data_IF_123004931576
#
_entry.id   IF_123004931576
#
_cell.length_a   1.000
_cell.length_b   1.000
_cell.length_c   1.000
_cell.angle_alpha   90.00
_cell.angle_beta   90.00
_cell.angle_gamma   90.00
#
_symmetry.space_group_name_H-M   'P 1'
#
loop_
_entity.id
_entity.type
_entity.pdbx_description
1 polymer ?
#
# COMPACT_ATOMS: atom_id res chain seq x y z
N UNK A 1 -0.56 27.17 5.36
CA UNK A 1 0.88 28.17 4.82
C UNK A 1 0.60 28.91 4.65
N UNK A 2 0.64 30.43 3.85
CA UNK A 2 0.30 31.75 3.44
C UNK A 2 1.79 32.17 2.95
N UNK A 3 1.92 31.99 1.42
CA UNK A 3 2.92 32.50 0.67
C UNK A 3 3.31 33.91 0.76
N UNK A 4 4.14 34.27 1.58
CA UNK A 4 5.12 36.14 1.13
C UNK A 4 4.86 36.15 0.00
N UNK A 5 4.17 37.28 -0.60
CA UNK A 5 4.07 37.78 -2.02
C UNK A 5 5.61 38.48 -2.17
N UNK A 6 6.45 37.56 -3.53
CA UNK A 6 7.55 37.91 -3.89
C UNK A 6 9.08 37.45 -2.86
N UNK A 7 8.75 36.53 -2.24
CA UNK A 7 9.78 36.01 -1.70
C UNK A 7 9.90 34.41 -2.47
N UNK A 8 11.14 33.98 -2.77
CA UNK A 8 10.76 32.44 -3.04
C UNK A 8 11.13 31.43 -1.97
N UNK A 9 10.56 30.20 -2.00
CA UNK A 9 10.50 29.30 -1.15
C UNK A 9 11.72 28.63 -1.38
N UNK A 10 12.48 28.45 -0.03
CA UNK A 10 13.57 27.81 -0.32
C UNK A 10 13.25 26.20 0.25
N UNK A 11 14.00 25.55 -0.87
CA UNK A 11 13.72 24.22 -1.33
C UNK A 11 14.12 23.25 0.06
N UNK A 12 15.41 23.52 0.94
CA UNK A 12 16.47 22.47 1.24
C UNK A 12 15.69 21.91 2.43
N UNK A 13 14.47 22.14 2.82
CA UNK A 13 13.93 21.30 3.75
C UNK A 13 12.83 19.94 3.20
N UNK A 14 12.43 20.40 1.85
CA UNK A 14 12.26 19.60 0.83
C UNK A 14 12.66 18.40 -0.16
N UNK A 15 13.93 18.84 -0.33
CA UNK A 15 14.97 18.52 -1.72
C UNK A 15 15.71 18.45 -0.52
N UNK A 16 17.02 17.14 -0.95
CA UNK A 16 18.09 17.23 -0.30
C UNK A 16 18.63 16.16 -1.35
N UNK A 17 20.18 15.88 -1.14
CA UNK A 17 20.93 15.19 -2.00
C UNK A 17 21.01 13.68 -1.09
N UNK A 18 20.82 12.78 -1.73
CA UNK A 18 21.31 11.47 -1.00
C UNK A 18 22.45 11.49 -0.09
N UNK A 19 23.34 11.90 -0.56
CA UNK A 19 24.38 12.07 0.18
C UNK A 19 24.40 12.51 1.33
N UNK A 20 23.17 13.79 1.72
CA UNK A 20 23.65 14.34 2.88
C UNK A 20 22.26 13.48 3.20
N UNK A 21 21.50 12.95 3.22
CA UNK A 21 20.23 12.16 3.62
C UNK A 21 20.44 10.98 4.80
N UNK A 22 19.91 11.04 5.97
CA UNK A 22 20.00 10.41 6.95
C UNK A 22 18.70 8.60 6.87
N UNK A 23 19.10 7.56 7.00
CA UNK A 23 18.08 6.54 7.11
C UNK A 23 17.95 6.55 8.34
N UNK A 24 16.63 6.24 8.53
CA UNK A 24 15.52 5.76 7.54
C UNK A 24 14.81 6.98 7.43
N UNK A 25 15.06 8.13 7.92
CA UNK A 25 14.36 9.17 7.73
C UNK A 25 14.90 10.39 7.04
N UNK A 26 14.85 10.53 6.13
CA UNK A 26 15.61 11.64 5.45
C UNK A 26 15.45 13.53 5.24
N UNK A 27 13.92 13.31 6.11
CA UNK A 27 13.38 14.54 6.34
C UNK A 27 12.86 15.03 7.69
N UNK A 28 13.34 15.92 7.93
CA UNK A 28 12.23 16.35 9.18
C UNK A 28 11.05 15.96 9.49
N UNK A 29 10.45 15.81 10.27
CA UNK A 29 9.07 15.79 10.55
C UNK A 29 8.31 17.55 11.20
N UNK A 30 7.13 17.51 10.22
CA UNK A 30 6.73 18.61 10.49
C UNK A 30 5.57 18.99 10.01
N UNK A 31 4.59 20.04 10.08
CA UNK A 31 3.31 20.18 9.37
C UNK A 31 3.15 19.66 7.90
N UNK A 32 2.27 18.52 7.57
CA UNK A 32 2.17 17.35 6.74
C UNK A 32 1.24 18.85 5.89
N UNK A 33 1.77 18.68 4.34
CA UNK A 33 0.90 18.64 2.98
C UNK A 33 0.37 17.48 2.62
N UNK A 34 -0.91 17.62 2.37
CA UNK A 34 -1.50 16.33 1.38
C UNK A 34 -2.04 17.26 0.16
N UNK A 35 -0.98 16.22 -0.88
CA UNK A 35 -0.92 16.77 -2.30
C UNK A 35 -2.48 15.87 -2.71
N UNK A 36 -3.04 17.05 -4.20
CA UNK A 36 -4.15 16.61 -4.78
C UNK A 36 -4.22 15.26 -5.38
N UNK A 37 -3.18 15.08 -5.88
CA UNK A 37 -2.84 13.67 -6.43
C UNK A 37 -3.24 12.32 -5.48
N UNK A 38 -3.82 11.39 -5.95
CA UNK A 38 -4.44 9.91 -5.67
C UNK A 38 -3.15 9.40 -4.81
N UNK A 39 -3.00 8.97 -3.58
CA UNK A 39 -1.72 8.47 -2.47
C UNK A 39 -2.33 6.84 -2.96
N UNK A 40 -1.67 6.44 -2.02
CA UNK A 40 -1.41 5.09 -1.32
C UNK A 40 -3.04 4.70 -1.01
N UNK A 41 -3.71 3.10 -1.17
CA UNK A 41 -4.62 3.21 -0.42
C UNK A 41 -4.49 3.24 1.07
N UNK A 42 -5.65 3.72 1.53
CA UNK A 42 -5.46 4.32 3.19
C UNK A 42 -6.74 3.34 3.68
N UNK A 43 -6.93 3.24 5.00
CA UNK A 43 -7.75 2.68 5.37
C UNK A 43 -8.90 2.56 5.08
N UNK A 44 -9.76 3.49 4.15
CA UNK A 44 -11.01 3.23 3.62
C UNK A 44 -10.98 2.37 2.36
N UNK A 45 -10.03 2.58 1.62
CA UNK A 45 -10.05 1.36 0.70
C UNK A 45 -9.78 0.41 0.59
N UNK A 46 -8.67 -0.18 1.80
CA UNK A 46 -8.46 -1.37 2.50
C UNK A 46 -9.80 -2.16 3.09
N UNK A 47 -10.22 -1.20 3.63
CA UNK A 47 -12.16 -2.13 4.09
C UNK A 47 -12.46 -2.29 3.29
N UNK A 48 -12.52 -2.20 1.95
CA UNK A 48 -13.54 -2.67 0.85
C UNK A 48 -12.79 -4.16 0.23
N UNK A 49 -11.71 -4.47 0.64
CA UNK A 49 -11.25 -5.69 0.66
C UNK A 49 -11.88 -7.09 1.45
N UNK A 50 -12.37 -6.73 2.43
CA UNK A 50 -13.22 -7.63 3.34
C UNK A 50 -14.55 -7.35 2.43
N UNK A 51 -14.88 -8.65 1.84
CA UNK A 51 -16.19 -8.46 0.63
C UNK A 51 -17.26 -9.10 1.78
N UNK A 52 -18.44 -8.70 1.53
CA UNK A 52 -19.74 -8.58 2.59
C UNK A 52 -19.69 -7.90 3.57
N UNK A 53 -19.34 -6.94 3.41
CA UNK A 53 -18.78 -6.30 4.57
C UNK A 53 -18.67 -4.88 4.60
N UNK A 54 -19.38 -4.31 5.44
CA UNK A 54 -19.79 -2.17 5.89
C UNK A 54 -18.76 -1.79 6.53
N UNK A 55 -18.33 -0.74 6.46
CA UNK A 55 -17.31 0.27 7.24
C UNK A 55 -18.47 0.86 8.09
N UNK A 56 -18.65 1.20 9.27
CA UNK A 56 -19.12 2.22 10.49
C UNK A 56 -17.68 2.98 11.13
N UNK A 57 -18.22 4.40 11.12
CA UNK A 57 -17.12 5.24 11.42
C UNK A 57 -17.85 5.88 12.42
N UNK A 58 -17.34 6.02 13.48
CA UNK A 58 -17.98 6.43 15.10
C UNK A 58 -16.74 7.51 15.22
N UNK A 59 -17.32 8.60 14.97
CA UNK A 59 -16.56 10.40 14.73
C UNK A 59 -17.32 11.37 14.88
N UNK A 60 -16.38 12.82 15.20
CA UNK A 60 -16.97 13.53 14.98
C UNK A 60 -17.13 13.97 13.56
N UNK A 61 -17.93 14.91 13.18
CA UNK A 61 -18.67 15.77 12.01
C UNK A 61 -17.48 15.57 10.97
N UNK A 62 -16.40 16.48 11.52
CA UNK A 62 -15.16 16.91 10.99
C UNK A 62 -14.09 15.62 10.60
N UNK A 63 -14.16 15.09 11.01
CA UNK A 63 -13.40 13.45 10.81
C UNK A 63 -13.76 12.60 9.51
N UNK A 64 -15.47 12.47 9.64
CA UNK A 64 -15.40 11.94 8.33
C UNK A 64 -15.50 12.46 6.85
N UNK A 65 -15.00 13.64 6.90
CA UNK A 65 -15.11 14.29 5.48
C UNK A 65 -14.63 13.58 4.92
N UNK A 66 -13.55 12.96 4.98
CA UNK A 66 -12.34 12.48 3.94
C UNK A 66 -12.91 11.29 3.50
N UNK A 67 -13.45 10.42 4.73
CA UNK A 67 -14.32 8.90 4.39
C UNK A 67 -15.23 9.05 3.55
N UNK A 68 -16.19 10.16 3.68
CA UNK A 68 -17.14 10.70 2.75
C UNK A 68 -17.03 10.73 1.45
N UNK A 69 -15.92 11.35 0.90
CA UNK A 69 -15.50 11.82 -0.01
C UNK A 69 -14.34 10.86 -0.93
N UNK A 70 -14.07 9.55 0.08
CA UNK A 70 -13.25 8.48 -0.46
C UNK A 70 -14.76 7.64 -0.33
N UNK A 71 -15.42 7.33 -0.25
CA UNK A 71 -16.59 6.33 -0.59
C UNK A 71 -17.48 6.97 -1.35
N UNK A 72 -17.43 8.51 -1.35
CA UNK A 72 -18.27 8.77 -2.90
C UNK A 72 -17.67 8.47 -4.36
N UNK A 73 -15.90 9.08 -4.19
CA UNK A 73 -15.10 8.73 -5.10
C UNK A 73 -15.17 7.29 -6.27
N UNK A 74 -14.93 6.19 -4.80
CA UNK A 74 -15.36 5.02 -5.43
C UNK A 74 -16.71 4.69 -5.72
N UNK A 75 -17.69 5.22 -5.72
CA UNK A 75 -19.23 4.96 -5.74
C UNK A 75 -19.61 3.80 -4.95
N UNK A 76 -19.16 3.50 -3.65
CA UNK A 76 -18.72 2.84 -2.92
C UNK A 76 -19.71 3.49 -1.60
N UNK A 77 -20.91 4.49 -1.34
CA UNK A 77 -21.18 4.95 -0.21
C UNK A 77 -22.34 3.91 0.50
N UNK A 78 -23.06 2.88 -0.33
CA UNK A 78 -24.00 2.15 -0.04
C UNK A 78 -23.08 0.78 1.49
N UNK A 79 -21.98 0.88 1.33
CA UNK A 79 -21.18 0.23 2.29
C UNK A 79 -20.94 1.20 3.75
N UNK A 80 -21.12 2.59 3.81
CA UNK A 80 -20.26 2.84 4.74
C UNK A 80 -21.79 3.21 5.70
N UNK A 81 -21.25 3.84 6.62
CA UNK A 81 -22.19 4.29 7.82
C UNK A 81 -21.70 5.21 8.57
N UNK A 82 -21.94 5.60 9.36
CA UNK A 82 -21.98 6.75 10.17
C UNK A 82 -22.36 7.03 12.07
N UNK A 83 -21.29 7.06 13.13
CA UNK A 83 -21.91 7.46 14.19
C UNK A 83 -21.63 8.69 14.09
N UNK A 84 -22.25 9.78 14.92
CA UNK A 84 -21.53 11.15 14.53
C UNK A 84 -21.39 11.56 16.56
N UNK A 85 -20.52 11.56 16.77
CA UNK A 85 -19.94 12.40 17.82
C UNK A 85 -19.93 13.50 17.79
N UNK A 86 -20.84 13.98 19.00
CA UNK A 86 -21.25 15.57 19.58
C UNK A 86 -20.02 15.89 20.70
N UNK A 87 -20.17 17.19 20.88
CA UNK A 87 -19.27 18.05 22.25
C UNK A 87 -19.60 17.19 23.76
N UNK A 88 -20.88 17.05 23.67
CA UNK A 88 -22.12 16.67 24.72
C UNK A 88 -21.74 15.77 25.00
N UNK A 89 -21.69 14.49 24.01
CA UNK A 89 -21.15 13.03 24.10
C UNK A 89 -20.07 12.88 25.33
N UNK A 90 -19.13 13.60 24.88
CA UNK A 90 -18.07 13.74 25.27
C UNK A 90 -17.82 14.19 26.94
N UNK A 91 -18.09 14.83 27.02
CA UNK A 91 -18.94 15.80 28.30
C UNK A 91 -19.64 14.76 29.64
N UNK A 92 -20.28 14.24 29.08
CA UNK A 92 -21.43 13.35 29.52
C UNK A 92 -21.06 11.84 29.80
N UNK A 93 -19.48 11.41 29.27
CA UNK A 93 -19.30 10.31 29.27
C UNK A 93 -19.81 9.29 29.15
N UNK A 94 -20.52 8.93 27.71
CA UNK A 94 -21.32 8.10 27.66
C UNK A 94 -20.94 7.64 25.55
N UNK A 95 -19.20 7.48 25.85
CA UNK A 95 -19.48 7.32 23.93
C UNK A 95 -19.47 6.07 24.11
N UNK A 96 -19.38 4.86 24.86
CA UNK A 96 -19.69 3.39 25.07
C UNK A 96 -21.34 3.29 24.67
N UNK A 97 -22.01 3.93 24.91
CA UNK A 97 -23.61 4.02 25.10
C UNK A 97 -23.61 4.57 23.63
N UNK A 98 -23.49 5.30 23.20
CA UNK A 98 -23.77 6.08 21.87
C UNK A 98 -22.78 5.21 20.87
N UNK A 99 -21.47 5.06 21.12
CA UNK A 99 -20.92 3.59 19.76
C UNK A 99 -21.58 2.56 19.68
N UNK A 100 -22.47 2.44 21.00
CA UNK A 100 -23.29 0.94 20.64
C UNK A 100 -24.66 1.30 19.85
N UNK A 101 -25.19 2.14 21.01
CA UNK A 101 -26.84 2.61 20.87
C UNK A 101 -26.63 2.84 18.76
N UNK A 102 -25.44 3.71 18.30
CA UNK A 102 -25.47 4.41 17.01
C UNK A 102 -25.38 2.86 15.96
N UNK A 103 -24.48 2.40 16.54
CA UNK A 103 -24.19 1.06 15.59
C UNK A 103 -25.35 -0.01 15.41
N UNK A 104 -25.91 -0.13 16.43
CA UNK A 104 -27.47 -0.76 16.64
C UNK A 104 -28.20 -0.63 15.65
N UNK A 105 -28.61 0.95 15.83
CA UNK A 105 -29.40 1.80 15.06
C UNK A 105 -28.83 1.68 13.18
N UNK A 106 -27.88 1.99 13.16
CA UNK A 106 -27.71 1.43 11.58
C UNK A 106 -27.95 0.27 11.16
N UNK A 107 -27.40 -0.72 12.05
CA UNK A 107 -27.46 -2.24 11.68
C UNK A 107 -28.59 -2.83 11.29
N UNK A 108 -29.65 -1.94 12.38
CA UNK A 108 -31.50 -2.38 12.52
C UNK A 108 -32.10 -1.47 10.99
N UNK A 109 -31.69 -0.74 10.64
CA UNK A 109 -31.94 0.30 9.35
C UNK A 109 -31.93 -0.59 8.07
N UNK A 110 -30.45 -1.10 8.27
CA UNK A 110 -30.40 -1.99 6.90
C UNK A 110 -31.40 -3.24 6.22
N UNK A 111 -31.22 -3.17 5.31
CA UNK A 111 -32.27 -3.86 4.91
C UNK A 111 -31.41 -5.73 4.58
N UNK A 112 -30.04 -5.00 3.78
CA UNK A 112 -28.93 -6.32 3.93
C UNK A 112 -28.67 -6.47 4.85
N UNK A 113 -28.18 -7.84 5.27
CA UNK A 113 -27.29 -8.21 6.25
C UNK A 113 -25.63 -8.73 6.16
N UNK A 114 -24.77 -7.46 6.80
CA UNK A 114 -23.56 -7.79 6.15
C UNK A 114 -23.37 -9.25 7.49
N UNK A 115 -21.95 -9.37 6.88
CA UNK A 115 -21.01 -10.32 7.68
C UNK A 115 -20.21 -10.29 8.66
N UNK A 116 -19.91 -8.98 8.10
CA UNK A 116 -19.15 -8.70 8.95
C UNK A 116 -19.09 -6.52 8.98
N UNK A 117 -18.71 -5.73 9.97
CA UNK A 117 -18.75 -4.77 10.44
C UNK A 117 -17.23 -4.56 10.81
N UNK A 118 -16.85 -3.74 9.55
CA UNK A 118 -15.57 -2.72 10.30
C UNK A 118 -15.75 -1.30 10.90
N UNK A 119 -15.34 -1.98 12.15
CA UNK A 119 -15.90 -0.84 13.30
C UNK A 119 -15.05 0.23 13.67
N UNK A 120 -14.71 1.65 12.75
CA UNK A 120 -13.96 2.28 13.18
C UNK A 120 -13.80 3.44 14.06
N UNK A 121 -13.47 2.73 15.12
CA UNK A 121 -12.65 4.32 16.45
C UNK A 121 -12.29 5.37 16.49
N UNK A 122 -12.53 6.38 16.73
CA UNK A 122 -11.57 7.30 16.27
C UNK A 122 -10.71 7.92 17.85
N UNK A 123 -9.58 8.71 17.86
CA UNK A 123 -8.78 9.33 18.63
C UNK A 123 -9.92 10.01 19.93
N UNK A 124 -10.27 10.14 19.64
CA UNK A 124 -11.71 10.53 20.62
C UNK A 124 -11.84 9.52 21.84
N UNK A 125 -12.14 7.83 21.51
CA UNK A 125 -12.30 6.73 22.57
C UNK A 125 -10.88 6.47 23.05
N UNK A 126 -9.74 6.66 22.36
CA UNK A 126 -8.68 6.66 23.11
C UNK A 126 -8.53 7.66 24.04
N UNK A 127 -8.78 8.91 23.82
CA UNK A 127 -8.49 9.85 24.74
C UNK A 127 -9.30 9.51 26.12
N UNK A 128 -10.49 9.54 25.76
CA UNK A 128 -11.42 9.10 27.27
C UNK A 128 -11.33 8.05 27.35
N UNK A 129 -10.66 7.00 27.20
CA UNK A 129 -10.06 5.78 27.80
C UNK A 129 -11.69 4.97 27.21
N UNK A 130 -12.08 5.09 26.79
CA UNK A 130 -13.08 4.47 26.42
C UNK A 130 -13.21 2.84 26.76
N UNK A 131 -14.18 1.82 27.35
CA UNK A 131 -13.87 0.49 27.60
C UNK A 131 -14.13 -0.20 25.77
N UNK A 132 -13.04 -0.08 24.80
CA UNK A 132 -13.75 -1.01 23.88
C UNK A 132 -14.12 -2.60 23.92
N UNK A 133 -13.50 -2.90 24.45
CA UNK A 133 -13.89 -4.49 25.18
C UNK A 133 -15.15 -4.59 25.47
N UNK A 134 -16.04 -3.89 25.93
CA UNK A 134 -17.07 -3.80 26.76
C UNK A 134 -17.99 -3.24 25.07
N UNK A 135 -17.32 -2.24 24.70
CA UNK A 135 -18.46 -2.39 23.03
C UNK A 135 -18.64 -3.36 21.90
N UNK A 136 -17.55 -4.03 21.93
CA UNK A 136 -17.43 -5.25 21.27
C UNK A 136 -18.07 -6.44 21.54
N UNK A 137 -18.16 -7.01 22.91
CA UNK A 137 -18.66 -7.68 23.66
C UNK A 137 -20.45 -7.30 23.27
N UNK A 138 -20.66 -5.92 23.74
CA UNK A 138 -22.07 -5.99 23.77
C UNK A 138 -22.67 -5.94 22.35
N UNK A 139 -21.60 -5.23 21.15
CA UNK A 139 -22.50 -5.59 19.74
C UNK A 139 -22.33 -6.94 19.15
N UNK A 140 -21.49 -7.59 19.68
CA UNK A 140 -21.32 -9.37 19.31
C UNK A 140 -22.51 -9.96 19.87
N UNK A 141 -23.12 -9.59 21.48
CA UNK A 141 -24.08 -10.32 21.92
C UNK A 141 -25.14 -9.90 20.64
N UNK A 142 -25.74 -8.40 20.62
CA UNK A 142 -27.00 -8.44 19.95
C UNK A 142 -26.94 -8.77 18.40
N UNK A 143 -25.88 -8.85 17.63
CA UNK A 143 -25.63 -9.17 16.21
C UNK A 143 -24.80 -10.34 16.34
N UNK A 144 -25.26 -11.80 17.06
CA UNK A 144 -24.27 -12.92 17.18
C UNK A 144 -23.66 -13.62 15.54
N UNK A 145 -24.54 -13.15 14.33
CA UNK A 145 -24.46 -13.40 13.09
C UNK A 145 -23.26 -12.32 12.69
N UNK A 146 -22.93 -11.69 12.89
CA UNK A 146 -21.77 -10.69 12.40
C UNK A 146 -20.10 -10.31 12.83
N UNK A 147 -19.41 -10.85 12.21
CA UNK A 147 -18.17 -10.11 12.92
C UNK A 147 -18.07 -8.82 12.83
N UNK A 148 -17.33 -8.68 13.86
CA UNK A 148 -17.09 -7.18 14.34
C UNK A 148 -15.80 -7.04 14.43
N UNK A 149 -15.17 -6.67 13.67
CA UNK A 149 -13.76 -6.21 13.34
C UNK A 149 -13.37 -4.79 13.74
N UNK A 150 -12.16 -4.78 14.59
CA UNK A 150 -11.63 -3.90 15.86
C UNK A 150 -10.59 -2.85 14.77
N UNK A 151 -11.13 -1.88 14.25
CA UNK A 151 -10.71 -0.98 13.32
C UNK A 151 -10.31 0.50 14.46
N UNK A 152 -8.86 1.33 13.70
CA UNK A 152 -8.63 2.56 14.38
C UNK A 152 -8.73 3.50 13.06
N UNK A 153 -9.30 4.84 13.23
CA UNK A 153 -9.00 5.48 12.49
C UNK A 153 -8.20 6.59 13.65
N UNK A 154 -7.12 6.70 14.39
CA UNK A 154 -5.91 7.40 15.07
C UNK A 154 -5.05 8.08 14.46
N UNK A 155 -4.80 9.02 13.75
CA UNK A 155 -3.65 9.19 13.23
C UNK A 155 -2.43 9.83 13.89
N UNK A 156 -3.04 10.20 15.52
CA UNK A 156 -2.06 10.74 16.52
C UNK A 156 -0.78 9.53 17.10
N UNK A 157 -1.96 8.41 17.00
CA UNK A 157 -1.04 7.33 17.64
C UNK A 157 0.35 6.86 16.62
N UNK A 158 0.39 7.39 15.09
CA UNK A 158 1.39 7.04 14.07
C UNK A 158 2.66 6.69 14.74
N UNK A 159 2.99 7.96 15.70
CA UNK A 159 4.44 7.63 16.48
C UNK A 159 4.64 6.68 17.16
N UNK A 160 4.37 5.89 17.93
CA UNK A 160 4.49 5.09 18.89
C UNK A 160 3.21 3.54 18.62
N UNK A 161 3.85 3.22 17.91
CA UNK A 161 3.38 1.76 17.60
C UNK A 161 2.48 1.33 15.80
N UNK A 162 1.87 1.19 15.62
CA UNK A 162 1.27 0.57 14.15
C UNK A 162 0.92 1.51 13.87
N UNK A 163 0.77 1.88 12.46
CA UNK A 163 -0.14 2.92 11.68
C UNK A 163 -1.66 2.21 11.45
N UNK A 164 -2.39 3.12 11.25
CA UNK A 164 -3.52 2.62 11.18
C UNK A 164 -3.55 1.64 10.05
N UNK A 165 -2.81 2.08 8.75
CA UNK A 165 -2.80 0.74 7.84
C UNK A 165 -2.56 -0.61 8.29
N UNK A 166 -1.16 -0.76 9.22
CA UNK A 166 -0.94 -1.57 10.18
C UNK A 166 -1.63 -2.24 10.88
N UNK A 167 -2.11 -1.56 11.63
CA UNK A 167 -3.64 -1.63 12.80
C UNK A 167 -5.02 -2.67 11.61
N UNK A 168 -5.35 -2.17 10.33
CA UNK A 168 -6.30 -2.68 9.60
C UNK A 168 -5.51 -3.88 9.23
N UNK A 169 -5.09 -4.24 8.64
CA UNK A 169 -3.99 -5.34 8.02
C UNK A 169 -4.32 -6.53 9.04
N UNK A 170 -3.62 -6.22 10.24
CA UNK A 170 -3.75 -6.97 11.32
C UNK A 170 -5.52 -7.26 11.42
N UNK A 171 -6.10 -6.41 11.38
CA UNK A 171 -7.13 -6.97 12.19
C UNK A 171 -8.16 -7.59 11.06
N UNK A 172 -8.11 -7.41 10.08
CA UNK A 172 -8.52 -8.07 8.79
C UNK A 172 -8.23 -9.81 9.07
N UNK A 173 -7.21 -9.82 9.46
CA UNK A 173 -6.38 -11.31 9.09
C UNK A 173 -6.89 -12.27 10.72
N UNK A 174 -7.83 -11.45 11.65
CA UNK A 174 -8.18 -11.76 12.77
C UNK A 174 -9.59 -13.01 12.86
N UNK A 175 -10.62 -12.35 11.91
CA UNK A 175 -11.52 -13.48 11.43
C UNK A 175 -10.94 -15.19 11.02
N UNK A 176 -9.85 -14.98 10.41
CA UNK A 176 -9.70 -16.26 10.12
C UNK A 176 -9.59 -17.78 10.96
N UNK A 177 -10.73 -18.50 10.85
CA UNK A 177 -10.37 -19.62 11.55
C UNK A 177 -9.39 -20.57 11.28
N UNK A 178 -9.79 -21.35 12.76
CA UNK A 178 -8.70 -22.76 12.94
C UNK A 178 -9.73 -23.59 12.08
N UNK A 179 -8.72 -23.85 11.27
CA UNK A 179 -8.93 -25.27 10.39
C UNK A 179 -7.98 -26.18 9.68
N UNK A 180 -8.25 -27.35 9.54
CA UNK A 180 -7.11 -28.27 8.68
C UNK A 180 -6.74 -27.88 7.52
N UNK A 181 -5.12 -27.61 7.39
CA UNK A 181 -4.95 -27.12 6.09
C UNK A 181 -4.97 -27.71 4.90
N UNK A 182 -5.25 -26.97 3.03
CA UNK A 182 -5.11 -27.64 2.21
C UNK A 182 -3.43 -27.74 1.59
N UNK A 183 -3.49 -28.85 1.62
CA UNK A 183 -1.71 -29.27 1.26
C UNK A 183 -1.37 -28.41 0.21
N UNK A 184 -2.76 -28.31 -0.73
CA UNK A 184 -2.18 -28.10 -1.94
C UNK A 184 -2.98 -26.46 -2.63
N UNK A 185 -3.30 -25.80 -1.07
CA UNK A 185 -3.70 -24.39 -1.24
C UNK A 185 -2.55 -23.06 -0.59
N UNK A 186 -1.81 -22.38 -1.08
CA UNK A 186 -1.17 -21.44 -0.59
C UNK A 186 -1.72 -20.09 -0.84
N UNK A 187 -2.31 -19.13 0.64
CA UNK A 187 -2.82 -17.80 0.74
C UNK A 187 -1.70 -16.43 0.39
N UNK A 188 -2.04 -15.58 -0.11
CA UNK A 188 -1.25 -14.93 -0.50
C UNK A 188 -2.07 -13.48 0.24
N UNK A 189 -1.48 -12.75 1.55
CA UNK A 189 -1.66 -11.42 2.05
C UNK A 189 -1.00 -10.40 1.71
N UNK A 190 -1.33 -9.03 2.27
CA UNK A 190 -0.48 -7.83 2.58
C UNK A 190 -0.60 -7.07 1.62
N UNK A 191 -1.11 -7.67 0.51
CA UNK A 191 -1.24 -6.86 -0.76
C UNK A 191 -3.01 -6.15 -1.10
N UNK A 192 -3.02 -5.25 -1.66
CA UNK A 192 -4.15 -4.60 -2.32
C UNK A 192 -4.39 -4.79 -3.17
N UNK A 193 -3.64 -5.63 -4.46
CA UNK A 193 -3.94 -5.91 -5.67
C UNK A 193 -3.44 -7.68 -5.61
N UNK A 194 -4.16 -8.20 -6.65
CA UNK A 194 -3.72 -9.54 -6.89
C UNK A 194 -1.93 -9.37 -7.50
N UNK A 195 -1.95 -10.78 -7.41
CA UNK A 195 -0.17 -10.90 -7.90
C UNK A 195 -0.55 -11.05 -9.40
N UNK A 196 0.20 -10.44 -10.80
CA UNK A 196 0.00 -11.00 -12.04
C UNK A 196 0.27 -12.12 -12.22
N UNK A 197 -1.04 -12.81 -13.25
CA UNK A 197 -0.69 -14.16 -13.79
C UNK A 197 0.69 -15.03 -13.99
N UNK A 198 1.43 -13.63 -14.75
CA UNK A 198 3.21 -13.87 -14.90
C UNK A 198 3.87 -13.55 -13.96
N UNK A 199 3.56 -13.60 -12.80
CA UNK A 199 4.30 -13.67 -11.46
C UNK A 199 5.37 -14.72 -11.40
N UNK A 200 6.47 -14.85 -10.95
CA UNK A 200 7.39 -15.92 -11.10
C UNK A 200 6.77 -16.99 -9.29
N UNK A 201 6.11 -16.20 -8.10
CA UNK A 201 5.29 -16.92 -7.49
C UNK A 201 4.41 -17.78 -8.10
N UNK A 202 3.35 -17.21 -8.89
CA UNK A 202 2.48 -17.73 -9.68
C UNK A 202 2.87 -18.69 -10.23
N UNK A 203 3.56 -18.15 -11.66
CA UNK A 203 4.00 -19.42 -12.39
C UNK A 203 4.77 -20.64 -11.57
N UNK A 204 5.73 -20.25 -10.36
CA UNK A 204 6.20 -21.32 -9.45
C UNK A 204 5.14 -22.14 -9.24
N UNK A 205 4.21 -21.90 -8.32
CA UNK A 205 3.13 -22.58 -7.55
C UNK A 205 2.59 -23.58 -8.37
N UNK A 206 1.67 -22.71 -9.75
CA UNK A 206 1.04 -23.60 -10.74
C UNK A 206 1.67 -24.71 -11.59
N UNK A 207 2.83 -24.47 -11.42
CA UNK A 207 3.74 -25.78 -11.94
C UNK A 207 3.61 -27.00 -10.98
N UNK A 208 3.73 -26.69 -10.09
CA UNK A 208 3.21 -27.83 -9.13
C UNK A 208 1.90 -27.79 -8.50
N UNK A 209 1.16 -27.64 -9.59
CA UNK A 209 -0.68 -27.68 -9.12
C UNK A 209 -1.29 -27.03 -7.80
N UNK A 210 -0.19 -26.11 -7.34
CA UNK A 210 -1.20 -25.18 -6.14
C UNK A 210 -1.97 -24.08 -6.65
N UNK A 211 -3.28 -24.17 -5.70
CA UNK A 211 -3.77 -22.92 -5.48
C UNK A 211 -3.88 -22.09 -5.05
N UNK A 212 -3.40 -20.81 -5.35
CA UNK A 212 -3.57 -19.42 -4.79
C UNK A 212 -4.70 -19.12 -4.95
N UNK A 213 -5.01 -18.78 -3.28
CA UNK A 213 -6.14 -17.54 -2.88
C UNK A 213 -5.09 -16.31 -2.60
N UNK A 214 -5.85 -15.42 -2.60
CA UNK A 214 -5.42 -14.12 -2.77
C UNK A 214 -6.33 -12.91 -2.26
N UNK A 215 -5.96 -12.26 -0.74
CA UNK A 215 -7.27 -11.48 -0.64
C UNK A 215 -8.23 -10.26 -1.21
N UNK A 216 -7.22 -9.40 -2.18
CA UNK A 216 -7.60 -8.81 -3.06
C UNK A 216 -8.75 -9.60 -4.15
N UNK A 217 -8.66 -10.67 -4.19
CA UNK A 217 -9.74 -11.33 -5.60
C UNK A 217 -11.07 -12.18 -4.47
N UNK A 218 -11.05 -12.09 -3.14
CA UNK A 218 -12.26 -12.75 -2.05
C UNK A 218 -13.40 -12.34 -2.87
N UNK A 219 -14.51 -12.71 -3.33
CA UNK A 219 -15.99 -12.20 -3.95
C UNK A 219 -17.07 -11.94 -2.63
N UNK A 220 -16.70 -13.13 -1.88
CA UNK A 220 -17.35 -13.60 -0.58
C UNK A 220 -16.59 -13.83 0.92
N UNK A 221 -17.65 -13.45 2.07
CA UNK A 221 -16.84 -13.67 3.46
C UNK A 221 -16.67 -15.16 3.33
N UNK A 222 -17.06 -16.27 2.81
CA UNK A 222 -16.61 -17.54 3.07
C UNK A 222 -15.30 -17.59 2.08
N UNK A 223 -15.22 -17.25 1.01
CA UNK A 223 -14.00 -17.09 0.09
C UNK A 223 -12.38 -16.58 1.54
N UNK A 224 -12.80 -15.40 2.03
CA UNK A 224 -11.35 -14.83 3.06
C UNK A 224 -11.66 -16.03 4.00
N UNK A 225 -13.09 -16.43 4.65
CA UNK A 225 -12.57 -17.09 5.97
C UNK A 225 -11.97 -18.57 4.81
N UNK A 226 -12.01 -19.06 4.09
CA UNK A 226 -11.22 -20.04 3.45
C UNK A 226 -9.92 -19.99 3.16
N UNK A 227 -9.29 -18.84 2.96
CA UNK A 227 -7.84 -18.28 3.11
C UNK A 227 -7.32 -18.79 4.06
N UNK A 228 -7.99 -19.42 5.64
CA UNK A 228 -7.36 -20.03 6.47
C UNK A 228 -6.77 -21.22 6.23
N UNK A 229 -7.60 -21.81 5.46
CA UNK A 229 -6.78 -23.51 4.27
C UNK A 229 -5.75 -23.54 3.73
N UNK A 230 -5.21 -22.53 3.78
CA UNK A 230 -3.55 -22.42 2.70
C UNK A 230 -3.05 -23.21 4.15
N UNK A 231 -1.67 -24.14 3.46
CA UNK A 231 -0.72 -25.13 4.01
C UNK A 231 0.06 -23.77 4.08
N UNK A 232 0.49 -22.88 3.25
CA UNK A 232 1.59 -21.77 3.53
C UNK A 232 0.74 -20.44 3.23
N UNK A 233 1.17 -19.83 4.30
CA UNK A 233 0.83 -17.88 4.36
C UNK A 233 2.13 -17.23 3.84
N UNK A 234 1.70 -16.06 2.86
CA UNK A 234 2.71 -15.24 1.84
C UNK A 234 2.10 -14.01 2.04
N UNK A 235 3.09 -13.42 2.67
CA UNK A 235 2.75 -11.83 2.70
C UNK A 235 4.07 -11.08 1.82
N UNK A 236 3.22 -10.52 0.56
CA UNK A 236 4.09 -9.22 -0.33
C UNK A 236 4.49 -8.29 -0.17
N UNK A 237 4.25 -7.62 1.07
CA UNK A 237 4.12 -6.34 1.23
C UNK A 237 4.27 -6.04 2.53
N UNK A 238 5.37 -4.44 2.30
CA UNK A 238 5.66 -4.16 3.92
C UNK A 238 5.06 -4.01 4.99
N UNK A 239 3.72 -3.60 4.62
CA UNK A 239 2.64 -3.12 5.61
C UNK A 239 1.87 -4.23 5.98
N UNK A 240 1.59 -5.36 5.11
CA UNK A 240 1.29 -6.53 5.33
C UNK A 240 1.91 -7.51 6.49
N UNK A 241 2.95 -7.45 6.35
CA UNK A 241 3.42 -8.49 7.35
C UNK A 241 3.35 -7.92 9.31
N UNK A 242 2.74 -7.09 9.05
CA UNK A 242 2.38 -6.20 10.70
C UNK A 242 1.10 -7.43 10.96
N UNK A 243 0.91 -8.55 12.15
CA UNK A 243 -0.11 -9.44 12.34
C UNK A 243 -0.13 -10.88 11.54
N UNK A 244 0.34 -11.22 10.36
CA UNK A 244 0.31 -12.03 9.54
C UNK A 244 0.76 -13.35 10.46
N UNK A 245 2.55 -12.72 10.72
CA UNK A 245 2.92 -13.58 11.96
C UNK A 245 2.58 -14.23 12.78
N UNK A 246 1.79 -13.63 13.81
CA UNK A 246 0.66 -13.74 14.64
C UNK A 246 -0.28 -14.65 13.92
N UNK A 247 -1.16 -14.96 13.08
CA UNK A 247 -1.99 -14.77 12.90
C UNK A 247 -1.40 -17.22 11.92
N UNK A 248 -0.10 -16.65 11.56
CA UNK A 248 -0.04 -17.91 11.43
C UNK A 248 0.37 -18.69 11.92
N UNK A 249 0.80 -18.31 13.46
CA UNK A 249 1.33 -18.66 14.21
C UNK A 249 -0.06 -19.42 15.01
N UNK A 250 -1.35 -18.78 15.37
CA UNK A 250 -2.36 -19.01 16.02
C UNK A 250 -3.29 -19.91 15.15
N UNK A 251 -2.67 -20.25 13.76
CA UNK A 251 -3.41 -21.13 13.06
C UNK A 251 -2.85 -22.63 12.95
N UNK A 252 -1.64 -22.18 13.30
CA UNK A 252 -0.68 -23.13 13.22
C UNK A 252 -0.10 -23.49 10.94
N UNK A 253 0.52 -22.03 10.91
CA UNK A 253 1.04 -22.02 9.63
C UNK A 253 2.45 -21.66 9.43
N UNK A 254 3.08 -22.10 8.04
CA UNK A 254 3.94 -21.57 8.06
C UNK A 254 3.80 -20.09 7.55
N UNK A 255 4.69 -19.05 8.05
CA UNK A 255 4.51 -17.68 7.25
C UNK A 255 6.09 -17.37 6.50
N UNK A 256 5.90 -16.73 5.48
CA UNK A 256 6.97 -16.39 4.18
C UNK A 256 6.46 -14.80 4.26
N UNK A 257 7.47 -13.90 4.15
CA UNK A 257 7.85 -12.89 4.03
C UNK A 257 8.66 -12.51 2.99
N UNK A 258 7.87 -12.46 1.43
CA UNK A 258 8.99 -12.30 0.38
C UNK A 258 8.02 -10.74 -0.31
N UNK A 259 8.32 -9.92 0.02
CA UNK A 259 8.40 -8.08 -0.69
C UNK A 259 9.37 -8.39 -1.67
N UNK A 260 8.72 -7.11 -2.89
CA UNK A 260 8.88 -7.15 -4.17
C UNK A 260 10.38 -6.74 -3.90
N UNK A 261 10.93 -7.23 -5.22
CA UNK A 261 12.66 -6.60 -4.97
C UNK A 261 12.74 -6.20 -6.50
N UNK A 262 13.64 -5.37 -6.69
CA UNK A 262 14.58 -4.65 -7.95
C UNK A 262 15.88 -5.98 -8.19
N UNK A 263 16.21 -6.58 -7.03
CA UNK A 263 17.83 -6.97 -6.69
C UNK A 263 17.71 -8.78 -7.32
N UNK A 264 18.15 -9.15 -8.41
CA UNK A 264 18.23 -10.27 -9.08
C UNK A 264 18.37 -11.13 -7.63
N UNK A 265 19.67 -11.48 -6.51
CA UNK A 265 20.15 -12.26 -6.14
C UNK A 265 18.85 -12.48 -4.47
N UNK A 266 18.33 -10.99 -4.57
CA UNK A 266 17.28 -11.28 -3.54
C UNK A 266 16.01 -11.98 -3.94
N UNK A 267 15.41 -11.66 -5.29
CA UNK A 267 14.58 -12.64 -6.04
C UNK A 267 14.86 -14.02 -5.56
N UNK A 268 16.04 -14.14 -5.99
CA UNK A 268 16.27 -15.78 -5.85
C UNK A 268 16.33 -16.71 -4.59
N UNK A 269 16.88 -15.67 -3.31
CA UNK A 269 16.74 -15.96 -2.28
C UNK A 269 15.09 -16.35 -1.76
N UNK A 270 14.37 -15.28 -2.35
CA UNK A 270 12.89 -15.36 -2.34
C UNK A 270 12.07 -16.91 -2.74
N UNK A 271 12.88 -16.81 -3.89
CA UNK A 271 12.17 -18.12 -4.83
C UNK A 271 12.49 -19.48 -4.00
N UNK A 272 13.91 -19.57 -3.81
CA UNK A 272 14.71 -20.36 -2.91
C UNK A 272 13.57 -20.92 -1.69
N UNK A 273 13.45 -19.28 -0.92
CA UNK A 273 12.43 -19.90 0.13
C UNK A 273 11.30 -20.09 0.04
N UNK A 274 10.65 -20.35 -1.00
CA UNK A 274 9.66 -20.71 -1.55
C UNK A 274 9.05 -22.14 -1.57
N UNK A 275 10.38 -22.45 -2.86
CA UNK A 275 10.58 -23.63 -2.87
C UNK A 275 10.51 -24.61 -1.71
N UNK A 276 11.60 -24.23 -0.83
CA UNK A 276 12.06 -24.86 0.73
C UNK A 276 11.01 -25.09 1.78
N UNK A 277 9.69 -24.28 1.75
CA UNK A 277 8.59 -23.89 2.57
C UNK A 277 7.64 -25.62 1.81
N UNK A 278 7.75 -25.57 0.53
CA UNK A 278 6.60 -26.18 0.31
C UNK A 278 7.25 -27.45 -0.15
N UNK A 279 8.96 -27.83 0.01
CA UNK A 279 9.58 -28.94 -0.02
C UNK A 279 9.37 -29.02 -1.65
N UNK A 280 9.40 -28.16 -2.80
CA UNK A 280 9.30 -28.30 -4.16
C UNK A 280 11.07 -28.33 -4.48
N UNK A 281 11.47 -28.93 -5.42
CA UNK A 281 12.50 -28.95 -6.35
C UNK A 281 13.03 -27.12 -6.34
N UNK A 282 13.98 -27.00 -5.76
CA UNK A 282 14.94 -25.67 -6.31
C UNK A 282 14.89 -25.18 -8.10
N UNK A 283 14.79 -24.01 -8.31
CA UNK A 283 15.47 -23.52 -9.74
C UNK A 283 16.01 -23.87 -10.20
N UNK A 284 16.35 -24.23 -11.49
CA UNK A 284 18.05 -24.57 -11.45
C UNK A 284 18.37 -23.62 -11.82
N UNK A 285 20.09 -23.33 -12.22
CA UNK A 285 20.83 -22.46 -12.49
C UNK A 285 20.54 -21.94 -13.99
N UNK A 286 20.07 -22.53 -14.75
CA UNK A 286 19.74 -21.97 -15.94
C UNK A 286 18.46 -21.64 -15.89
N UNK A 287 17.46 -21.83 -15.60
CA UNK A 287 16.26 -21.25 -15.14
C UNK A 287 16.29 -19.74 -14.42
N UNK A 288 16.69 -19.46 -13.85
CA UNK A 288 17.16 -18.48 -13.23
C UNK A 288 18.03 -17.70 -13.83
N UNK A 289 19.34 -18.07 -14.83
CA UNK A 289 19.68 -17.52 -16.07
C UNK A 289 18.85 -16.57 -17.15
N UNK A 290 17.69 -18.17 -17.37
CA UNK A 290 16.83 -17.30 -18.23
C UNK A 290 16.38 -16.08 -17.53
N UNK A 291 15.71 -15.98 -16.88
CA UNK A 291 14.99 -15.16 -15.73
C UNK A 291 15.29 -13.69 -16.08
N UNK A 292 16.55 -13.93 -15.51
CA UNK A 292 17.92 -12.71 -15.84
C UNK A 292 17.71 -11.64 -17.35
N UNK A 293 18.59 -13.01 -17.85
CA UNK A 293 18.62 -12.64 -19.88
C UNK A 293 17.46 -11.54 -20.07
N UNK A 294 16.15 -12.29 -19.73
CA UNK A 294 15.05 -11.40 -20.25
C UNK A 294 14.62 -10.19 -19.53
N UNK A 295 14.86 -9.88 -18.66
CA UNK A 295 14.94 -8.89 -17.59
C UNK A 295 15.93 -7.59 -18.36
N UNK A 296 17.43 -8.50 -18.51
CA UNK A 296 18.20 -7.43 -19.16
C UNK A 296 17.85 -6.93 -20.55
N UNK A 297 17.05 -7.72 -20.99
CA UNK A 297 17.11 -7.86 -22.47
C UNK A 297 15.59 -6.79 -22.80
N UNK A 298 14.40 -6.73 -21.86
CA UNK A 298 13.93 -5.65 -21.49
C UNK A 298 14.27 -4.14 -21.27
N UNK A 299 14.75 -4.69 -20.21
CA UNK A 299 15.65 -2.86 -19.45
C UNK A 299 16.69 -2.81 -20.76
N UNK A 300 17.46 -3.37 -21.56
CA UNK A 300 18.36 -2.81 -22.66
C UNK A 300 17.43 -2.43 -24.12
N UNK A 301 16.39 -3.04 -24.08
CA UNK A 301 15.22 -2.35 -25.16
C UNK A 301 14.52 -0.98 -25.05
N UNK A 302 14.48 -1.17 -23.45
CA UNK A 302 14.07 0.07 -22.61
C UNK A 302 14.89 1.49 -22.72
N UNK A 303 16.36 1.24 -22.07
CA UNK A 303 17.39 2.31 -22.60
C UNK A 303 17.63 2.36 -23.65
N UNK A 304 17.43 1.36 -24.63
CA UNK A 304 17.81 1.79 -26.34
C UNK A 304 16.62 2.84 -26.71
N UNK A 305 15.43 2.71 -26.12
CA UNK A 305 14.62 3.47 -26.56
C UNK A 305 14.36 4.90 -25.86
N UNK A 306 14.71 5.13 -24.78
CA UNK A 306 14.47 6.23 -23.63
C UNK A 306 15.95 7.40 -23.70
N UNK A 307 17.00 6.58 -24.00
CA UNK A 307 18.23 7.02 -24.23
C UNK A 307 18.61 7.87 -23.01
N UNK A 308 18.64 9.33 -23.27
CA UNK A 308 19.10 10.20 -21.99
C UNK A 308 18.15 10.80 -21.40
N UNK A 309 16.93 10.11 -21.41
CA UNK A 309 15.73 11.00 -21.04
C UNK A 309 15.69 11.11 -19.56
N UNK A 310 15.68 12.22 -18.60
CA UNK A 310 15.61 11.93 -17.21
C UNK A 310 14.68 11.40 -16.38
N UNK A 311 14.84 10.36 -15.46
CA UNK A 311 13.77 9.90 -14.95
C UNK A 311 13.59 10.18 -13.43
N UNK A 312 12.46 9.94 -12.50
CA UNK A 312 12.00 10.32 -11.87
C UNK A 312 10.85 9.14 -11.11
N UNK A 313 10.91 9.02 -9.66
CA UNK A 313 10.61 7.69 -9.47
C UNK A 313 9.28 8.38 -7.69
N UNK A 314 8.55 7.34 -7.35
CA UNK A 314 7.98 8.00 -6.32
C UNK A 314 7.74 6.46 -5.66
N UNK A 315 7.18 6.69 -4.21
CA UNK A 315 6.81 5.39 -3.32
C UNK A 315 5.70 5.27 -3.86
N UNK A 316 4.77 5.44 -4.88
CA UNK A 316 3.44 5.06 -4.89
C UNK A 316 3.79 4.22 -6.09
N UNK A 317 5.00 4.28 -7.02
CA UNK A 317 4.53 2.93 -7.58
C UNK A 317 5.00 1.62 -7.19
N UNK A 318 6.23 1.84 -6.15
CA UNK A 318 6.58 0.34 -6.06
C UNK A 318 6.90 1.13 -4.13
N UNK A 319 7.10 -0.15 -2.83
CA UNK A 319 7.30 0.42 -1.60
C UNK A 319 8.79 0.39 -1.41
N UNK A 320 9.35 -0.14 -2.77
CA UNK A 320 11.07 -0.24 -2.59
C UNK A 320 11.51 0.71 -4.23
N UNK A 321 11.48 2.16 -4.09
CA UNK A 321 11.47 3.02 -4.80
C UNK A 321 13.56 3.13 -5.08
N UNK A 322 13.85 3.14 -4.28
CA UNK A 322 15.60 3.13 -4.04
C UNK A 322 16.09 1.67 -4.54
N UNK A 323 15.60 0.60 -4.36
CA UNK A 323 16.14 -0.44 -4.87
C UNK A 323 15.76 -0.67 -6.56
N UNK A 324 14.56 0.31 -7.17
CA UNK A 324 14.19 0.17 -8.32
C UNK A 324 15.09 1.87 -8.93
N UNK A 325 15.63 2.29 -8.50
CA UNK A 325 16.54 3.77 -8.87
C UNK A 325 17.88 3.12 -9.01
N UNK A 326 18.36 2.42 -7.94
CA UNK A 326 19.78 1.54 -8.15
C UNK A 326 19.67 0.69 -9.82
N UNK A 327 18.23 -0.38 -9.67
CA UNK A 327 18.38 -1.61 -10.88
C UNK A 327 18.63 -0.53 -12.42
N UNK A 328 18.38 0.74 -12.31
CA UNK A 328 17.81 1.80 -13.73
C UNK A 328 19.63 2.26 -13.75
N UNK A 329 19.95 2.94 -13.00
CA UNK A 329 20.96 3.11 -12.68
C UNK A 329 21.96 2.52 -13.07
N UNK A 330 22.46 1.14 -12.59
CA UNK A 330 23.11 -0.19 -12.62
C UNK A 330 23.08 -0.53 -14.74
N UNK A 331 21.58 0.37 -15.03
CA UNK A 331 21.55 -0.43 -16.40
C UNK A 331 21.83 0.59 -17.64
N UNK A 332 22.77 1.93 -17.00
CA UNK A 332 22.96 3.39 -17.59
C UNK A 332 21.82 4.52 -17.66
N UNK A 333 20.42 4.38 -17.15
CA UNK A 333 19.47 5.15 -17.32
C UNK A 333 19.59 6.43 -16.14
N UNK A 334 19.50 7.60 -16.57
CA UNK A 334 19.99 8.61 -16.01
C UNK A 334 18.33 8.96 -14.88
N UNK A 335 18.70 8.60 -13.83
CA UNK A 335 17.87 8.63 -12.36
C UNK A 335 18.65 10.04 -11.77
N UNK A 336 17.38 11.16 -11.86
CA UNK A 336 17.01 12.45 -11.41
C UNK A 336 16.90 12.36 -10.08
N UNK A 337 15.79 12.01 -9.86
CA UNK A 337 15.31 12.03 -8.39
C UNK A 337 14.15 10.89 -7.93
N UNK A 338 14.52 10.91 -6.80
CA UNK A 338 13.56 10.05 -6.39
C UNK A 338 12.30 10.48 -5.30
N UNK A 339 10.76 10.87 -5.05
CA UNK A 339 9.94 11.37 -4.36
C UNK A 339 9.49 10.52 -3.52
N UNK A 340 9.71 10.69 -2.28
CA UNK A 340 9.61 9.57 -0.84
C UNK A 340 9.23 10.47 0.44
N UNK A 341 9.37 9.84 1.70
CA UNK A 341 9.00 10.62 2.90
C UNK A 341 9.59 9.91 3.72
N UNK A 342 9.98 8.42 3.59
CA UNK A 342 10.58 7.51 4.56
C UNK A 342 11.30 6.85 3.68
N UNK A 343 12.21 5.86 4.12
CA UNK A 343 13.19 4.51 3.58
C UNK A 343 12.59 3.04 4.27
N UNK A 344 11.66 2.43 3.38
CA UNK A 344 11.87 0.87 4.20
C UNK A 344 12.95 0.46 4.56
N UNK A 345 12.76 -0.68 5.80
CA UNK A 345 13.97 -1.10 6.38
C UNK A 345 14.72 -2.05 4.85
N UNK A 346 13.86 -2.30 4.23
CA UNK A 346 14.22 -3.39 3.19
C UNK A 346 15.44 -2.59 2.09
N UNK A 347 15.35 -1.33 1.95
CA UNK A 347 15.83 -0.56 1.00
C UNK A 347 17.21 0.14 1.62
N UNK A 348 17.35 -0.80 3.02
CA UNK A 348 19.09 0.15 3.92
C UNK A 348 19.91 0.09 2.87
N UNK A 349 20.28 -1.26 2.48
CA UNK A 349 21.43 -1.56 1.89
C UNK A 349 21.24 -0.88 0.01
N UNK A 350 19.75 -0.36 -0.42
CA UNK A 350 20.32 0.25 -1.48
C UNK A 350 20.17 1.63 -1.27
N UNK A 351 20.02 2.21 -0.11
CA UNK A 351 20.09 3.51 0.40
C UNK A 351 22.00 3.68 0.59
N UNK A 352 22.37 2.86 1.42
CA UNK A 352 24.28 3.23 1.42
C UNK A 352 24.83 2.82 0.46
N UNK A 353 24.15 1.81 -1.23
CA UNK A 353 24.99 2.30 -2.08
C UNK A 353 24.46 3.43 -3.40
N UNK A 354 23.20 4.15 -3.15
CA UNK A 354 23.17 4.76 -3.83
C UNK A 354 23.72 6.15 -3.19
N UNK A 355 24.42 6.35 -1.91
CA UNK A 355 25.04 7.03 -1.20
C UNK A 355 26.05 7.30 -2.29
N UNK A 356 26.83 6.11 -2.09
CA UNK A 356 28.20 6.21 -2.60
C UNK A 356 28.26 6.00 -4.12
N UNK A 357 27.65 5.76 -4.76
CA UNK A 357 27.62 5.73 -6.07
C UNK A 357 27.07 6.74 -6.79
N UNK A 358 25.55 7.15 -6.46
CA UNK A 358 25.15 8.08 -7.49
C UNK A 358 24.60 9.35 -6.03
N UNK A 359 25.48 10.02 -5.53
CA UNK A 359 25.75 11.10 -4.38
C UNK A 359 24.42 12.15 -4.55
N UNK A 360 24.45 12.86 -6.26
CA UNK A 360 23.75 13.79 -5.89
C UNK A 360 22.41 13.39 -6.08
N UNK A 361 22.11 12.29 -6.43
CA UNK A 361 20.60 12.13 -6.86
C UNK A 361 19.94 12.68 -5.51
N UNK A 362 18.87 13.32 -6.42
CA UNK A 362 17.20 13.72 -5.19
C UNK A 362 16.73 13.18 -4.52
N UNK A 363 16.02 13.24 -3.35
CA UNK A 363 15.27 12.80 -2.42
C UNK A 363 14.58 13.82 -2.56
N UNK A 364 13.00 13.99 -2.74
CA UNK A 364 12.37 14.55 -2.82
C UNK A 364 10.88 14.65 -2.19
N UNK A 365 10.71 15.00 -0.78
CA UNK A 365 9.50 14.61 0.37
C UNK A 365 8.33 15.11 -0.48
N UNK A 366 7.19 13.98 -0.38
CA UNK A 366 6.13 14.60 -1.24
C UNK A 366 4.68 15.41 -0.26
N UNK A 367 5.23 15.00 1.74
CA UNK A 367 4.32 15.64 2.58
C UNK A 367 4.94 16.95 2.95
N UNK A 368 6.15 17.11 3.06
CA UNK A 368 6.64 18.36 3.37
C UNK A 368 5.88 19.28 3.20
N UNK A 369 5.21 20.48 3.82
CA UNK A 369 4.47 21.37 4.12
C UNK A 369 4.86 22.78 2.89
N UNK A 370 6.13 22.60 2.27
CA UNK A 370 6.40 23.79 1.46
C UNK A 370 6.32 23.32 0.16
N UNK A 371 6.17 21.62 -0.12
CA UNK A 371 5.47 20.90 -1.44
C UNK A 371 4.69 21.70 -1.61
N UNK A 372 3.41 22.25 -1.04
CA UNK A 372 2.52 22.99 -1.37
C UNK A 372 2.57 24.39 -2.16
N UNK A 373 3.98 24.81 -1.96
CA UNK A 373 3.86 26.47 -2.80
C UNK A 373 5.55 26.55 -3.27
N UNK A 374 6.13 25.11 -3.63
CA UNK A 374 7.21 25.06 -4.57
C UNK A 374 6.52 24.81 -5.84
N UNK A 375 7.32 25.38 -6.83
CA UNK A 375 6.98 25.31 -8.33
C UNK A 375 7.55 23.96 -8.74
N UNK A 376 5.98 23.15 -9.40
CA UNK A 376 6.10 22.46 -9.85
C UNK A 376 6.69 22.05 -11.45
N UNK A 377 7.43 21.16 -11.61
CA UNK A 377 8.37 20.89 -12.85
C UNK A 377 9.23 21.80 -13.07
N UNK A 378 10.50 21.44 -14.19
CA UNK A 378 11.20 21.65 -14.36
C UNK A 378 11.20 22.50 -15.68
N UNK A 379 12.44 22.48 -16.18
CA UNK A 379 13.17 23.19 -17.71
C UNK A 379 13.09 21.70 -19.03
N UNK A 380 13.37 20.68 -18.29
CA UNK A 380 13.45 19.54 -19.01
C UNK A 380 12.35 18.39 -18.56
N UNK A 381 12.02 18.06 -19.71
CA UNK A 381 11.15 17.04 -19.89
C UNK A 381 12.01 15.85 -19.10
N UNK A 382 10.52 15.06 -18.29
CA UNK A 382 11.15 13.77 -17.64
C UNK A 382 10.41 12.63 -17.97
N UNK A 383 10.38 11.27 -17.51
CA UNK A 383 9.59 10.00 -17.66
C UNK A 383 9.49 9.83 -16.32
N UNK A 384 8.25 9.79 -15.41
CA UNK A 384 8.12 9.91 -13.67
C UNK A 384 7.37 8.48 -13.82
N UNK A 385 7.96 7.55 -12.86
CA UNK A 385 7.67 6.25 -13.11
C UNK A 385 6.92 6.78 -11.11
N UNK A 386 5.27 6.80 -11.41
CA UNK A 386 4.35 6.76 -10.21
C UNK A 386 3.95 8.27 -10.65
N UNK A 387 2.76 8.62 -9.76
CA UNK A 387 1.58 9.83 -9.82
C UNK A 387 2.44 10.85 -9.06
N UNK A 388 2.57 10.67 -7.92
CA UNK A 388 3.56 11.83 -7.32
C UNK A 388 4.57 12.19 -8.22
N UNK A 389 5.40 11.32 -8.69
CA UNK A 389 6.41 11.77 -9.47
C UNK A 389 5.73 12.29 -10.77
N UNK A 390 4.95 12.06 -11.38
CA UNK A 390 4.36 13.14 -12.26
C UNK A 390 3.54 14.15 -12.00
N UNK A 391 3.19 13.97 -11.12
CA UNK A 391 2.51 15.45 -10.66
C UNK A 391 3.57 16.31 -10.18
N UNK A 392 4.66 16.35 -9.56
CA UNK A 392 5.43 17.11 -9.11
C UNK A 392 6.22 17.73 -10.07
N UNK A 393 6.66 16.55 -11.17
CA UNK A 393 7.83 17.19 -12.22
C UNK A 393 6.77 17.52 -13.57
N UNK A 394 5.56 17.79 -13.49
CA UNK A 394 4.79 17.93 -14.45
C UNK A 394 5.15 17.01 -15.88
N UNK A 395 5.61 16.03 -15.52
CA UNK A 395 5.62 14.68 -16.91
C UNK A 395 4.48 14.58 -17.62
N UNK A 396 4.18 14.33 -18.54
CA UNK A 396 3.26 14.16 -19.87
C UNK A 396 3.60 12.65 -19.97
N UNK A 397 5.06 12.23 -19.55
CA UNK A 397 5.57 11.04 -19.85
C UNK A 397 5.57 10.10 -18.61
N UNK A 398 4.35 9.29 -18.26
CA UNK A 398 4.42 8.77 -16.97
C UNK A 398 3.75 7.18 -16.76
N UNK A 399 4.13 6.59 -15.49
CA UNK A 399 3.71 5.05 -15.87
C UNK A 399 2.54 5.53 -14.16
N UNK A 400 1.43 5.21 -14.71
CA UNK A 400 0.35 5.31 -14.11
C UNK A 400 -0.06 4.33 -13.31
N UNK A 401 0.43 3.98 -12.02
CA UNK A 401 0.87 2.49 -11.41
C UNK A 401 0.61 3.48 -10.10
N UNK A 402 0.19 2.01 -8.99
CA UNK A 402 0.45 2.37 -7.35
C UNK A 402 0.26 1.11 -6.48
N UNK A 403 1.50 0.89 -5.93
CA UNK A 403 1.97 -0.23 -4.84
C UNK A 403 2.20 -1.82 -5.68
N UNK A 404 3.02 -1.34 -6.50
CA UNK A 404 3.17 -2.47 -7.59
C UNK A 404 2.18 -3.16 -8.20
N UNK A 405 1.38 -2.82 -7.72
CA UNK A 405 -0.59 -3.24 -9.02
C UNK A 405 -0.24 -5.29 -9.12
N UNK A 406 0.67 -5.55 -8.35
CA UNK A 406 0.68 -7.35 -8.61
C UNK A 406 1.68 -7.46 -9.24
N UNK A 407 2.88 -6.30 -9.16
CA UNK A 407 4.06 -7.04 -10.13
C UNK A 407 5.30 -7.62 -8.92
N UNK A 408 5.67 -8.43 -9.36
CA UNK A 408 6.65 -9.04 -8.40
C UNK A 408 7.86 -9.77 -9.26
N UNK A 409 9.24 -10.12 -8.50
CA UNK A 409 10.48 -10.99 -9.23
C UNK A 409 10.26 -10.29 -10.00
N UNK A 410 11.02 -10.85 -10.70
CA UNK A 410 11.92 -11.27 -12.44
C UNK A 410 10.84 -10.61 -13.49
N UNK A 411 9.51 -10.72 -13.24
CA UNK A 411 8.49 -10.51 -14.10
C UNK A 411 7.91 -8.44 -14.15
N UNK A 412 8.54 -8.65 -12.26
CA UNK A 412 7.98 -7.27 -12.47
C UNK A 412 9.36 -6.56 -12.73
N UNK A 413 10.17 -6.76 -12.50
CA UNK A 413 11.40 -6.09 -13.52
C UNK A 413 11.46 -5.59 -14.99
N UNK A 414 10.89 -6.81 -15.73
CA UNK A 414 10.51 -6.99 -17.11
C UNK A 414 9.31 -6.26 -17.12
N UNK A 415 8.36 -6.45 -16.61
CA UNK A 415 7.37 -5.67 -16.93
C UNK A 415 7.31 -3.71 -16.15
N UNK A 416 8.14 -3.47 -15.62
CA UNK A 416 8.58 -2.19 -15.27
C UNK A 416 9.10 -1.57 -16.42
N UNK A 417 10.20 -2.18 -16.88
CA UNK A 417 10.81 -2.09 -18.65
C UNK A 417 9.63 -1.48 -19.62
N UNK A 418 8.77 -2.25 -19.89
CA UNK A 418 8.00 -2.17 -20.58
C UNK A 418 7.08 -0.93 -20.29
N UNK A 419 5.98 -0.70 -19.18
CA UNK A 419 5.62 0.17 -19.05
C UNK A 419 6.35 1.54 -18.95
N UNK A 420 7.79 1.59 -18.43
CA UNK A 420 8.50 2.62 -18.98
C UNK A 420 8.51 3.11 -20.73
N UNK A 421 8.78 2.19 -21.50
CA UNK A 421 8.59 2.31 -22.85
C UNK A 421 7.27 2.71 -23.21
N UNK A 422 6.04 2.17 -22.99
CA UNK A 422 4.80 2.76 -23.16
C UNK A 422 4.58 4.34 -22.37
N UNK A 423 5.11 4.35 -21.47
CA UNK A 423 4.73 5.68 -20.98
C UNK A 423 5.71 6.67 -21.80
N UNK A 424 6.85 6.31 -21.82
CA UNK A 424 7.80 6.99 -23.20
C UNK A 424 6.69 7.63 -24.35
N UNK A 425 6.10 6.18 -25.25
CA UNK A 425 5.77 6.45 -26.47
C UNK A 425 4.29 7.44 -26.27
N UNK A 426 3.92 7.31 -25.16
CA UNK A 426 2.49 8.15 -24.98
C UNK A 426 2.84 9.56 -24.26
N UNK A 427 1.98 10.08 -24.30
CA UNK A 427 1.72 11.56 -23.60
C UNK A 427 0.29 11.63 -22.97
N UNK A 428 0.40 11.36 -21.46
CA UNK A 428 -0.91 11.50 -20.62
C UNK A 428 -0.83 13.12 -20.50
N UNK A 429 -2.76 13.34 -20.08
CA UNK A 429 -2.68 14.54 -19.38
C UNK A 429 -2.41 14.26 -17.63
N UNK A 430 -1.31 14.88 -16.91
CA UNK A 430 -1.27 14.47 -15.74
C UNK A 430 -2.38 15.51 -14.34
N UNK A 431 -3.01 16.49 -15.24
CA UNK A 431 -4.56 16.87 -14.46
C UNK A 431 -5.60 15.79 -14.38
N UNK A 432 -5.77 14.78 -15.12
CA UNK A 432 -6.45 13.76 -14.94
C UNK A 432 -5.98 12.70 -13.53
N UNK A 433 -4.91 13.41 -12.76
CA UNK A 433 -4.55 12.17 -11.82
C UNK A 433 -5.14 13.42 -10.08
N UNK A 434 -6.30 14.23 -10.79
CA UNK A 434 -6.25 14.93 -9.79
C UNK A 434 -7.80 14.87 -9.97
N UNK A 435 -8.14 14.47 -11.12
CA UNK A 435 -9.90 14.87 -11.36
C UNK A 435 -10.05 13.28 -11.57
N UNK A 436 -9.89 12.25 -11.08
CA UNK A 436 -9.87 10.82 -11.63
C UNK A 436 -9.31 10.53 -10.69
N UNK A 437 -10.00 9.81 -9.73
CA UNK A 437 -10.05 9.37 -8.55
C UNK A 437 -10.70 8.47 -7.68
N UNK A 438 -10.30 7.27 -6.92
CA UNK A 438 -10.82 5.73 -6.40
C UNK A 438 -10.74 5.00 -7.66
N UNK A 439 -11.76 4.28 -7.66
CA UNK A 439 -11.84 3.33 -8.44
C UNK A 439 -12.39 3.78 -9.92
N UNK A 440 -12.64 4.91 -10.08
CA UNK A 440 -12.54 5.18 -11.79
C UNK A 440 -11.65 6.28 -12.08
N UNK A 441 -9.87 5.72 -11.82
CA UNK A 441 -8.90 6.31 -11.80
C UNK A 441 -8.26 5.34 -12.78
N UNK A 442 -7.82 5.33 -13.94
CA UNK A 442 -7.43 4.08 -14.43
C UNK A 442 -6.25 3.30 -13.98
N UNK A 443 -5.90 3.59 -12.47
CA UNK A 443 -4.60 3.18 -11.19
C UNK A 443 -5.85 2.09 -10.55
N UNK A 444 -7.14 2.27 -10.14
CA UNK A 444 -7.97 1.36 -9.63
C UNK A 444 -8.62 0.63 -10.45
N UNK A 445 -8.92 0.19 -11.60
CA UNK A 445 -9.20 -0.39 -12.92
C UNK A 445 -8.46 -1.46 -12.90
#
# INVERSE_FOLDING_TARGET
MLRRVGKTVDSKDAVIKIKDASFPAPFASELEFNSPVHGNWNIVHMGMLVPEAIQIYVCADNCMRGVVLTAAEMNAADRFSFVILEQQDILNSNLEEITIEGVTDVLNKREDHPKAVLLFTVCLHHFVGSNLDYIYGELERRFPDICFIRCYMDPIMQKHGLTPDQKLRKAMYDPLPVCEPDEKTVSVFGSDFVLDESSDIKRLLKRYDYTVQELPACQTWQELLDMGKGCLFIDCYPAGKYGMEAQARRLGREHLYLPGSFDYEEIERQLKQLTDALGLPELTEDELKREREVCEESLGKAKELIKDMPITLDYLYHPRPLGLAKLLLMHGFRVKAVYLDAISPEEEADFYWLQEYAPELELIATIQVKMRVLPRGGKEEVLAIGQKAAYFSRSRHFVNLVQGEGLHGFDGIRRTAELMMDAYREEKDTEKLVIQKGWGCECCL
#
